data_IF_819157913129
#
_entry.id   IF_819157913129
#
_cell.length_a   1.000
_cell.length_b   1.000
_cell.length_c   1.000
_cell.angle_alpha   90.00
_cell.angle_beta   90.00
_cell.angle_gamma   90.00
#
_symmetry.space_group_name_H-M   'P 1'
#
loop_
_entity.id
_entity.type
_entity.pdbx_description
1 polymer ?
#
# COMPACT_ATOMS: atom_id res chain seq x y z
N UNK A 1 33.82 16.96 2.45
CA UNK A 1 33.04 15.52 2.09
C UNK A 1 32.65 15.04 3.95
N UNK A 2 33.19 15.70 4.79
CA UNK A 2 32.29 15.34 6.46
C UNK A 2 31.06 16.14 6.65
N UNK A 3 30.61 16.72 5.45
CA UNK A 3 29.10 17.80 5.74
C UNK A 3 28.19 16.53 5.39
N UNK A 4 28.49 15.70 4.34
CA UNK A 4 27.22 15.06 3.85
C UNK A 4 27.14 13.93 4.76
N UNK A 5 28.06 13.03 5.87
CA UNK A 5 27.91 11.94 7.03
C UNK A 5 26.92 12.84 7.72
N UNK A 6 27.70 13.98 8.38
CA UNK A 6 26.83 14.54 9.27
C UNK A 6 25.67 15.01 9.14
N UNK A 7 24.49 14.85 7.92
CA UNK A 7 23.58 14.93 7.13
C UNK A 7 22.53 13.74 6.81
N UNK A 8 23.43 13.13 6.87
CA UNK A 8 22.90 11.88 6.98
C UNK A 8 22.51 10.83 7.87
N UNK A 9 22.95 11.57 9.28
CA UNK A 9 23.36 10.84 10.41
C UNK A 9 22.13 11.62 10.83
N UNK A 10 22.13 12.99 11.04
CA UNK A 10 21.24 14.38 11.70
C UNK A 10 19.87 13.41 10.96
N UNK A 11 19.82 13.16 9.73
CA UNK A 11 18.13 12.82 8.97
C UNK A 11 17.89 11.61 9.55
N UNK A 12 18.65 10.88 9.76
CA UNK A 12 18.76 9.61 10.69
C UNK A 12 18.02 9.28 12.40
N UNK A 13 18.56 10.15 12.75
CA UNK A 13 18.33 10.87 14.15
C UNK A 13 16.60 11.35 13.91
N UNK A 14 16.72 12.24 12.96
CA UNK A 14 15.88 13.36 13.60
C UNK A 14 14.31 12.08 12.69
N UNK A 15 14.08 11.52 11.57
CA UNK A 15 13.56 10.34 10.84
C UNK A 15 13.11 9.44 12.25
N UNK A 16 14.03 9.26 12.71
CA UNK A 16 13.62 7.97 13.80
C UNK A 16 13.28 8.33 15.16
N UNK A 17 13.28 9.42 15.31
CA UNK A 17 12.73 9.93 16.59
C UNK A 17 11.29 10.30 16.37
N UNK A 18 11.06 11.03 15.07
CA UNK A 18 9.36 11.57 14.36
C UNK A 18 8.80 10.08 14.43
N UNK A 19 9.45 9.04 13.67
CA UNK A 19 8.49 7.56 13.96
C UNK A 19 8.48 7.28 15.18
N UNK A 20 9.09 7.27 16.00
CA UNK A 20 9.63 6.15 17.17
C UNK A 20 8.72 7.04 18.33
N UNK A 21 8.76 8.66 18.19
CA UNK A 21 7.62 9.20 19.43
C UNK A 21 6.13 8.81 19.01
N UNK A 22 5.53 9.07 18.26
CA UNK A 22 4.18 8.35 18.13
C UNK A 22 3.84 6.93 18.55
N UNK A 23 4.80 6.06 17.80
CA UNK A 23 4.48 5.01 18.43
C UNK A 23 4.70 4.27 20.03
N UNK A 24 5.55 5.18 20.57
CA UNK A 24 5.96 5.02 22.02
C UNK A 24 5.01 5.59 23.16
N UNK A 25 4.72 7.22 22.74
CA UNK A 25 3.71 7.85 23.50
C UNK A 25 2.70 6.94 23.10
N UNK A 26 1.75 6.53 22.18
CA UNK A 26 0.54 5.73 22.10
C UNK A 26 0.11 4.30 22.85
N UNK A 27 1.43 4.10 23.69
CA UNK A 27 1.64 2.84 24.54
C UNK A 27 0.59 3.57 25.67
N UNK A 28 -0.59 4.11 25.81
CA UNK A 28 -1.14 3.93 26.78
C UNK A 28 -2.89 3.19 26.12
N UNK A 29 -3.43 2.51 26.91
CA UNK A 29 -4.68 1.94 26.34
C UNK A 29 -5.61 2.66 26.23
N UNK A 30 -6.13 2.69 24.98
CA UNK A 30 -7.07 3.39 24.59
C UNK A 30 -8.35 2.36 24.99
N UNK A 31 -8.95 3.00 26.39
CA UNK A 31 -10.14 2.69 27.13
C UNK A 31 -11.26 2.72 26.24
N UNK A 32 -11.33 2.94 24.96
CA UNK A 32 -12.36 3.00 24.29
C UNK A 32 -12.38 2.34 23.02
N UNK A 33 -13.60 1.01 23.06
CA UNK A 33 -13.75 0.58 21.67
C UNK A 33 -13.25 0.91 20.38
N UNK A 34 -14.40 2.28 20.06
CA UNK A 34 -14.79 2.99 19.23
C UNK A 34 -13.40 3.43 18.40
N UNK A 35 -12.66 4.02 19.14
CA UNK A 35 -11.11 4.97 18.82
C UNK A 35 -10.27 3.85 18.43
N UNK A 36 -10.42 2.80 19.03
CA UNK A 36 -9.63 1.49 18.73
C UNK A 36 -9.65 0.92 17.49
N UNK A 37 -10.98 0.42 17.57
CA UNK A 37 -11.69 0.12 15.95
C UNK A 37 -11.56 1.12 14.83
N UNK A 38 -11.72 2.10 15.20
CA UNK A 38 -11.53 3.46 14.22
C UNK A 38 -9.67 3.61 13.62
N UNK A 39 -9.19 3.97 14.41
CA UNK A 39 -7.65 3.71 13.81
C UNK A 39 -7.03 2.57 13.29
N UNK A 40 -7.61 1.28 13.74
CA UNK A 40 -7.44 0.40 12.97
C UNK A 40 -7.58 0.12 11.09
N UNK A 41 -9.17 0.86 11.11
CA UNK A 41 -9.63 0.87 9.65
C UNK A 41 -9.48 2.15 8.94
N UNK A 42 -9.22 3.32 9.46
CA UNK A 42 -8.49 4.47 8.87
C UNK A 42 -7.07 4.16 7.59
N UNK A 43 -5.98 3.27 8.21
CA UNK A 43 -4.90 2.91 7.46
C UNK A 43 -5.07 2.18 6.43
N UNK A 44 -5.97 1.00 6.31
CA UNK A 44 -6.25 0.21 5.74
C UNK A 44 -7.43 0.88 4.46
N UNK A 45 -8.35 1.68 5.02
CA UNK A 45 -9.23 2.30 4.25
C UNK A 45 -8.39 3.40 3.65
N UNK A 46 -8.04 4.47 3.94
CA UNK A 46 -6.32 5.27 3.14
C UNK A 46 -5.79 4.54 2.27
N UNK A 47 -5.13 3.40 2.36
CA UNK A 47 -3.98 2.52 1.46
C UNK A 47 -5.24 1.85 0.68
N UNK A 48 -6.23 1.30 0.51
CA UNK A 48 -7.46 0.90 -0.26
C UNK A 48 -7.81 2.50 -1.10
N UNK A 49 -8.44 3.77 -0.74
CA UNK A 49 -8.07 4.02 -1.71
C UNK A 49 -7.27 5.26 -2.32
N UNK A 50 -6.43 4.82 -1.79
CA UNK A 50 -4.97 4.67 -3.09
C UNK A 50 -4.65 4.56 -3.98
N UNK A 51 -5.35 3.01 -3.66
CA UNK A 51 -4.46 1.82 -4.36
C UNK A 51 -5.68 1.88 -5.57
N UNK A 52 -7.09 1.52 -5.18
CA UNK A 52 -7.88 1.67 -6.09
C UNK A 52 -8.09 2.27 -7.38
N UNK A 53 -7.36 3.67 -7.26
CA UNK A 53 -7.83 4.32 -8.63
C UNK A 53 -6.43 4.52 -9.38
N UNK A 54 -5.35 4.14 -8.67
CA UNK A 54 -4.13 3.71 -9.20
C UNK A 54 -4.28 1.96 -10.02
N UNK A 55 -4.72 1.33 -9.37
CA UNK A 55 -5.02 0.01 -10.48
C UNK A 55 -5.77 0.64 -11.77
N UNK A 56 -6.90 1.70 -11.04
CA UNK A 56 -7.73 1.52 -12.64
C UNK A 56 -7.26 2.72 -14.13
N UNK A 57 -6.51 3.92 -13.51
CA UNK A 57 -6.10 4.35 -14.04
C UNK A 57 -4.52 4.06 -14.49
N UNK A 58 -3.88 3.00 -14.34
CA UNK A 58 -2.40 2.51 -14.71
C UNK A 58 -2.70 2.03 -16.04
N UNK A 59 -3.88 1.60 -17.02
CA UNK A 59 -4.03 1.16 -18.44
C UNK A 59 -4.31 2.02 -18.82
N UNK A 60 -4.37 2.30 -20.35
CA UNK A 60 -5.04 3.33 -21.19
C UNK A 60 -6.19 3.08 -21.50
N UNK A 61 -6.89 1.62 -21.24
CA UNK A 61 -7.88 1.38 -21.44
C UNK A 61 -8.50 0.75 -20.50
N UNK A 62 -9.46 1.23 -19.87
CA UNK A 62 -10.85 1.06 -18.39
C UNK A 62 -10.85 -0.57 -18.22
N UNK A 63 -11.10 -1.04 -19.34
CA UNK A 63 -11.89 -2.71 -19.04
C UNK A 63 -10.37 -3.64 -19.01
N UNK A 64 -8.90 -3.23 -19.80
CA UNK A 64 -7.83 -4.14 -18.92
C UNK A 64 -7.65 -3.77 -17.59
N UNK A 65 -7.71 -2.56 -17.40
CA UNK A 65 -7.69 -2.61 -15.34
C UNK A 65 -8.96 -3.36 -14.90
N UNK A 66 -9.76 -3.29 -15.23
CA UNK A 66 -10.81 -3.84 -14.87
C UNK A 66 -10.70 -5.61 -15.02
N UNK A 67 -10.72 -5.95 -15.65
CA UNK A 67 -10.01 -7.27 -15.95
C UNK A 67 -8.81 -7.95 -14.84
N UNK A 68 -7.65 -6.37 -15.26
CA UNK A 68 -6.53 -7.03 -13.84
C UNK A 68 -7.15 -6.98 -12.61
N UNK A 69 -8.27 -5.81 -11.97
CA UNK A 69 -8.40 -5.88 -11.25
C UNK A 69 -8.77 -7.30 -10.28
N UNK A 70 -10.16 -7.99 -11.01
CA UNK A 70 -10.93 -8.73 -11.00
C UNK A 70 -10.08 -10.15 -11.16
N UNK A 71 -8.67 -10.32 -12.00
CA UNK A 71 -8.26 -11.80 -11.54
C UNK A 71 -7.32 -11.25 -9.75
N UNK A 72 -6.65 -10.16 -9.93
CA UNK A 72 -6.11 -9.69 -8.30
C UNK A 72 -7.01 -9.98 -7.12
N UNK A 73 -8.30 -9.99 -7.51
CA UNK A 73 -9.25 -9.66 -6.79
C UNK A 73 -9.85 -11.17 -6.37
N UNK A 74 -9.89 -12.15 -7.40
CA UNK A 74 -10.04 -13.55 -7.56
C UNK A 74 -8.94 -14.20 -6.50
N UNK A 75 -7.66 -14.35 -7.16
CA UNK A 75 -6.55 -14.79 -6.56
C UNK A 75 -6.12 -13.94 -4.73
N UNK A 76 -6.38 -13.30 -4.85
CA UNK A 76 -6.13 -12.56 -3.52
C UNK A 76 -7.15 -13.71 -2.38
N UNK A 77 -8.30 -13.59 -3.05
CA UNK A 77 -9.45 -14.45 -2.01
C UNK A 77 -8.76 -15.88 -1.72
N UNK A 78 -7.69 -15.87 -2.95
CA UNK A 78 -7.41 -17.88 -2.25
C UNK A 78 -6.52 -17.65 -1.33
N UNK A 79 -5.75 -16.50 -0.60
CA UNK A 79 -5.03 -16.73 0.27
C UNK A 79 -3.55 -17.49 -0.52
N UNK A 80 -3.53 -16.96 -1.87
CA UNK A 80 -1.82 -17.18 -1.77
C UNK A 80 -0.88 -15.90 -1.56
N UNK A 81 0.27 -15.87 -2.03
CA UNK A 81 1.13 -15.56 -1.85
C UNK A 81 1.05 -13.87 -2.19
N UNK A 82 1.79 -12.90 -1.87
CA UNK A 82 1.38 -11.66 -1.99
C UNK A 82 2.23 -11.49 -3.97
N UNK A 83 3.27 -11.76 -3.36
CA UNK A 83 4.11 -11.97 -4.72
C UNK A 83 3.30 -12.39 -6.07
N UNK A 84 2.66 -13.59 -5.34
CA UNK A 84 1.97 -14.50 -7.06
C UNK A 84 0.55 -13.47 -7.52
N UNK A 85 0.36 -12.97 -6.46
CA UNK A 85 -1.07 -12.23 -6.47
C UNK A 85 -0.55 -10.94 -7.24
N UNK A 86 0.20 -10.49 -6.95
CA UNK A 86 1.28 -9.27 -7.67
C UNK A 86 1.28 -9.83 -9.09
N UNK A 87 2.50 -10.67 -9.22
CA UNK A 87 2.89 -11.13 -10.44
C UNK A 87 2.54 -11.51 -11.50
N UNK A 88 0.65 -12.11 -11.23
CA UNK A 88 0.15 -13.11 -11.99
C UNK A 88 -1.13 -11.84 -12.07
N UNK A 89 -1.32 -10.73 -11.43
CA UNK A 89 -2.25 -9.82 -12.02
C UNK A 89 -1.60 -8.62 -13.12
N UNK A 90 0.19 -8.40 -13.04
CA UNK A 90 0.82 -7.65 -13.84
C UNK A 90 0.59 -8.17 -15.13
N UNK A 91 0.95 -9.62 -15.07
CA UNK A 91 0.80 -10.78 -16.16
C UNK A 91 -0.66 -10.23 -16.91
N UNK A 92 -1.45 -10.58 -16.12
CA UNK A 92 -2.87 -10.40 -16.60
C UNK A 92 -3.40 -9.04 -17.20
N UNK A 93 -3.04 -8.58 -16.87
CA UNK A 93 -2.95 -7.07 -17.29
C UNK A 93 -2.21 -6.61 -18.52
N UNK A 94 -1.17 -6.82 -18.70
CA UNK A 94 0.11 -6.56 -19.69
C UNK A 94 -0.99 -7.76 -20.97
N UNK A 95 -1.22 -8.81 -20.56
CA UNK A 95 -1.67 -9.84 -22.13
C UNK A 95 -2.84 -9.32 -22.28
N UNK A 96 -3.87 -8.85 -21.65
CA UNK A 96 -5.43 -8.16 -22.26
C UNK A 96 -4.96 -6.46 -23.05
N UNK A 97 -3.79 -5.44 -22.42
CA UNK A 97 -3.22 -4.61 -23.33
C UNK A 97 -2.70 -4.67 -24.16
N UNK A 98 -2.15 -5.62 -24.48
CA UNK A 98 -1.13 -6.34 -25.49
C UNK A 98 -2.24 -7.01 -26.90
N UNK A 99 -3.58 -7.22 -26.19
CA UNK A 99 -4.26 -8.01 -26.92
C UNK A 99 -5.26 -7.12 -27.66
N UNK A 100 -5.82 -5.89 -27.26
CA UNK A 100 -6.41 -4.76 -27.12
C UNK A 100 -5.66 -3.05 -28.25
N UNK A 101 -4.06 -3.40 -27.51
CA UNK A 101 -3.95 -2.08 -28.98
C UNK A 101 -3.18 -2.93 -29.66
#
# INVERSE_FOLDING_TARGET
>A
MSRVYLYIILMAVVTYIIRALPLTLIRREIKSRFIRSFLHYVPYATLAAMTFPAILSATDYLISSVVGFAIALLLAFNKKSLLTVASVSCLAAFIVELFLR
#
